data_IF_161361882440
#
_entry.id   IF_161361882440
#
_cell.length_a   1.000
_cell.length_b   1.000
_cell.length_c   1.000
_cell.angle_alpha   90.00
_cell.angle_beta   90.00
_cell.angle_gamma   90.00
#
_symmetry.space_group_name_H-M   'P 1'
#
loop_
_entity.id
_entity.type
_entity.pdbx_description
1 polymer ?
#
# COMPACT_ATOMS: atom_id res chain seq x y z
N UNK A 1 -20.03 15.90 -82.96
CA UNK A 1 -18.20 16.71 -82.28
C UNK A 1 -18.08 15.41 -81.43
N UNK A 2 -17.28 15.37 -80.75
CA UNK A 2 -16.99 13.96 -80.19
C UNK A 2 -16.72 14.34 -78.78
N UNK A 3 -16.77 14.21 -77.78
CA UNK A 3 -16.67 14.51 -76.26
C UNK A 3 -14.97 13.87 -75.65
N UNK A 4 -13.79 14.83 -75.79
CA UNK A 4 -12.91 13.61 -74.97
C UNK A 4 -12.68 13.43 -73.66
N UNK A 5 -12.66 12.11 -74.06
CA UNK A 5 -11.64 11.22 -72.82
C UNK A 5 -11.73 11.22 -71.37
N UNK A 6 -12.24 9.84 -71.33
CA UNK A 6 -12.96 9.57 -70.15
C UNK A 6 -11.66 8.47 -69.73
N UNK A 7 -10.59 9.16 -69.40
CA UNK A 7 -9.49 8.13 -68.95
C UNK A 7 -8.46 8.33 -68.06
N UNK A 8 -9.08 9.64 -66.89
CA UNK A 8 -8.21 10.06 -65.88
C UNK A 8 -8.99 9.78 -64.46
N UNK A 9 -10.16 9.33 -64.28
CA UNK A 9 -11.08 8.39 -63.44
C UNK A 9 -10.77 7.10 -63.16
N UNK A 10 -10.20 6.03 -64.12
CA UNK A 10 -9.87 5.04 -63.84
C UNK A 10 -9.25 4.46 -63.43
N UNK A 11 -7.79 5.96 -63.20
CA UNK A 11 -6.42 5.80 -63.31
C UNK A 11 -6.26 5.69 -61.84
N UNK A 12 -6.97 7.35 -61.04
CA UNK A 12 -6.77 7.38 -59.80
C UNK A 12 -7.75 6.51 -59.15
N UNK A 13 -8.91 5.65 -59.02
CA UNK A 13 -9.38 4.69 -59.09
C UNK A 13 -8.45 2.98 -58.74
N UNK A 14 -7.25 2.78 -59.52
CA UNK A 14 -6.38 1.86 -59.47
C UNK A 14 -5.24 2.14 -58.49
N UNK A 15 -4.81 3.48 -58.36
CA UNK A 15 -3.73 3.76 -57.26
C UNK A 15 -4.15 3.80 -55.75
N UNK A 16 -5.06 4.20 -55.65
CA UNK A 16 -5.60 4.50 -54.44
C UNK A 16 -5.98 3.07 -53.85
N UNK A 17 -6.37 1.86 -54.90
CA UNK A 17 -5.71 0.30 -53.48
C UNK A 17 -4.68 0.08 -53.49
N UNK A 18 -3.49 0.36 -54.06
CA UNK A 18 -2.50 -0.10 -53.82
C UNK A 18 -1.44 0.19 -52.80
N UNK A 19 -2.15 1.46 -52.67
CA UNK A 19 -1.25 2.37 -51.64
C UNK A 19 -1.74 1.63 -50.18
N UNK A 20 -3.19 0.85 -49.75
CA UNK A 20 -3.06 0.65 -48.89
C UNK A 20 -2.10 -1.00 -48.52
N UNK A 21 -2.38 -1.72 -49.71
CA UNK A 21 -1.25 -3.21 -49.65
C UNK A 21 -0.26 -2.68 -49.29
N UNK A 22 0.28 -1.64 -49.72
CA UNK A 22 1.83 -1.54 -49.75
C UNK A 22 2.14 -1.13 -48.18
N UNK A 23 1.05 -0.11 -47.43
CA UNK A 23 1.26 0.75 -46.10
C UNK A 23 1.07 -0.69 -45.13
N UNK A 24 -0.24 -1.74 -45.52
CA UNK A 24 0.06 -2.91 -44.40
C UNK A 24 0.80 -3.99 -44.48
N UNK A 25 1.45 -4.19 -46.05
CA UNK A 25 2.40 -5.11 -45.58
C UNK A 25 4.06 -4.19 -45.28
N UNK A 26 3.96 -2.99 -44.91
CA UNK A 26 5.34 -2.28 -44.36
C UNK A 26 4.52 -2.20 -43.31
N UNK A 27 3.86 -2.18 -42.79
CA UNK A 27 3.23 -1.90 -40.99
C UNK A 27 3.54 -3.56 -40.58
N UNK A 28 3.35 -4.66 -41.34
CA UNK A 28 3.38 -5.96 -40.44
C UNK A 28 4.94 -6.43 -40.94
N UNK A 29 5.73 -5.84 -41.54
CA UNK A 29 7.50 -6.03 -41.79
C UNK A 29 8.12 -4.87 -40.71
N UNK A 30 7.69 -3.74 -40.38
CA UNK A 30 8.06 -2.76 -39.42
C UNK A 30 7.87 -3.33 -38.13
N UNK A 31 6.43 -4.36 -38.06
CA UNK A 31 6.36 -5.06 -36.55
C UNK A 31 7.32 -6.28 -36.33
N UNK A 32 7.26 -6.74 -37.47
CA UNK A 32 8.06 -7.78 -37.15
C UNK A 32 9.76 -7.35 -37.05
N UNK A 33 9.73 -6.72 -37.62
CA UNK A 33 11.26 -5.67 -37.39
C UNK A 33 11.78 -5.71 -36.24
N UNK A 34 10.86 -4.66 -35.29
CA UNK A 34 10.76 -4.45 -34.11
C UNK A 34 10.40 -5.58 -33.52
N UNK A 35 9.67 -6.55 -33.61
CA UNK A 35 10.35 -8.21 -32.54
C UNK A 35 11.24 -8.83 -32.84
N UNK A 36 11.77 -8.61 -33.81
CA UNK A 36 13.23 -9.40 -34.38
C UNK A 36 14.17 -8.55 -33.34
N UNK A 37 14.35 -7.39 -33.67
CA UNK A 37 15.57 -6.45 -32.85
C UNK A 37 14.95 -6.40 -31.49
N UNK A 38 13.93 -6.01 -31.43
CA UNK A 38 13.81 -5.90 -29.52
C UNK A 38 13.67 -7.81 -29.29
N UNK A 39 14.85 -7.92 -29.22
CA UNK A 39 15.18 -9.07 -28.33
C UNK A 39 15.73 -8.99 -26.92
N UNK A 40 15.05 -9.01 -25.69
CA UNK A 40 15.34 -7.87 -24.90
C UNK A 40 16.27 -8.98 -23.69
N UNK A 41 16.93 -10.19 -24.27
CA UNK A 41 17.77 -11.18 -24.31
C UNK A 41 18.94 -10.99 -24.60
N UNK A 42 20.03 -9.75 -24.03
CA UNK A 42 21.44 -10.41 -24.11
C UNK A 42 21.50 -9.26 -23.47
N UNK A 43 21.28 -9.43 -22.59
CA UNK A 43 22.57 -9.29 -21.21
C UNK A 43 23.14 -11.01 -20.30
N UNK A 44 24.13 -10.86 -20.80
CA UNK A 44 25.23 -11.72 -20.03
C UNK A 44 24.71 -11.24 -18.36
N UNK A 45 24.02 -11.91 -18.22
CA UNK A 45 23.89 -11.74 -16.21
C UNK A 45 25.63 -12.75 -15.57
N UNK A 46 26.39 -11.13 -15.09
CA UNK A 46 27.14 -11.36 -14.38
C UNK A 46 26.55 -12.28 -13.06
N UNK A 47 27.35 -13.70 -13.03
CA UNK A 47 26.78 -14.05 -11.61
C UNK A 47 26.57 -13.47 -10.62
N UNK A 48 26.07 -12.62 -9.93
CA UNK A 48 25.56 -12.55 -9.03
C UNK A 48 25.47 -13.55 -7.84
N UNK A 49 26.12 -13.89 -6.92
CA UNK A 49 26.19 -14.67 -5.33
C UNK A 49 24.64 -14.64 -5.15
N UNK A 50 24.02 -15.92 -5.38
CA UNK A 50 22.70 -15.78 -4.32
C UNK A 50 23.39 -16.79 -3.02
N UNK A 51 24.62 -15.79 -2.74
CA UNK A 51 23.64 -15.94 -0.98
C UNK A 51 22.59 -14.94 -0.68
N UNK A 52 21.59 -15.51 -0.17
CA UNK A 52 20.51 -14.63 0.39
C UNK A 52 21.17 -13.56 1.11
N UNK A 53 20.37 -12.42 0.92
CA UNK A 53 21.27 -11.46 1.72
C UNK A 53 20.78 -11.80 3.21
N UNK A 54 21.82 -12.03 4.08
CA UNK A 54 21.39 -12.57 5.22
C UNK A 54 20.32 -11.34 5.53
N UNK A 55 19.23 -11.52 6.02
CA UNK A 55 18.57 -11.14 6.51
C UNK A 55 18.39 -10.81 8.10
N UNK A 56 18.81 -10.14 8.20
CA UNK A 56 18.77 -9.19 9.90
C UNK A 56 17.23 -9.93 10.50
N UNK A 57 17.58 -10.63 11.51
CA UNK A 57 16.14 -11.15 12.16
C UNK A 57 15.12 -9.31 11.85
N UNK A 58 13.71 -9.79 11.14
CA UNK A 58 12.85 -8.80 11.79
C UNK A 58 12.93 -8.25 12.80
N UNK A 59 13.29 -7.00 13.22
CA UNK A 59 13.07 -6.24 14.20
C UNK A 59 11.34 -6.43 14.79
N UNK A 60 11.29 -7.23 15.06
CA UNK A 60 9.81 -7.31 15.58
C UNK A 60 9.33 -6.72 17.09
N UNK A 61 8.32 -5.50 16.96
CA UNK A 61 8.34 -4.94 18.08
C UNK A 61 7.40 -5.37 18.45
N UNK A 62 7.15 -5.25 19.60
CA UNK A 62 6.25 -5.98 20.66
C UNK A 62 5.27 -4.99 21.02
N UNK A 63 3.95 -5.16 21.86
CA UNK A 63 3.01 -4.71 22.17
C UNK A 63 3.27 -4.10 23.59
N UNK A 64 2.76 -3.18 23.82
CA UNK A 64 2.57 -2.53 25.06
C UNK A 64 1.09 -1.99 25.50
N UNK A 65 0.36 -2.58 26.01
CA UNK A 65 -1.11 -2.80 26.50
C UNK A 65 -0.85 -1.17 27.45
N UNK A 66 -1.62 -0.14 27.62
CA UNK A 66 -1.43 1.31 27.99
C UNK A 66 -2.88 1.14 29.75
N UNK A 67 -1.62 0.93 30.27
CA UNK A 67 -2.32 1.23 31.88
C UNK A 67 -2.84 2.93 32.10
N UNK A 68 -1.73 3.34 31.57
CA UNK A 68 -2.69 5.13 31.57
C UNK A 68 -3.61 5.55 31.23
N UNK A 69 -3.94 4.57 30.06
CA UNK A 69 -5.39 4.73 29.00
C UNK A 69 -6.38 4.20 30.13
N UNK A 70 -6.28 3.13 31.12
CA UNK A 70 -7.41 2.66 32.28
C UNK A 70 -7.55 4.07 32.68
N UNK A 71 -6.80 4.76 33.64
CA UNK A 71 -6.54 5.46 34.15
C UNK A 71 -7.09 6.97 34.22
N UNK A 72 -7.29 6.73 32.63
CA UNK A 72 -7.93 7.90 31.84
C UNK A 72 -8.98 7.79 31.14
N UNK A 73 -9.92 6.64 32.01
CA UNK A 73 -11.15 5.86 31.25
C UNK A 73 -11.32 5.58 29.29
N UNK A 74 -10.19 5.22 28.60
CA UNK A 74 -9.83 4.70 27.63
C UNK A 74 -9.76 3.32 27.35
N UNK A 75 -10.91 2.72 26.67
CA UNK A 75 -10.89 1.23 26.33
C UNK A 75 -10.71 1.30 24.85
N UNK A 76 -11.30 0.15 24.44
CA UNK A 76 -11.64 -0.59 23.34
C UNK A 76 -12.84 -0.84 23.17
N UNK A 77 -13.63 -1.21 22.60
CA UNK A 77 -15.09 -1.49 22.16
C UNK A 77 -15.44 -2.72 23.19
N UNK A 78 -14.79 -3.42 23.34
CA UNK A 78 -14.97 -4.94 24.40
C UNK A 78 -14.70 -4.57 26.08
N UNK A 79 -14.01 -3.29 26.00
CA UNK A 79 -13.86 -2.62 27.75
C UNK A 79 -12.11 -3.26 27.68
N UNK A 80 -11.74 -3.63 26.42
CA UNK A 80 -10.08 -4.44 26.81
C UNK A 80 -9.11 -2.69 26.80
N UNK A 81 -7.77 -2.84 27.29
CA UNK A 81 -6.87 -1.77 27.23
C UNK A 81 -6.44 -1.50 25.94
N UNK A 82 -6.48 -0.67 25.70
CA UNK A 82 -5.62 0.14 24.12
C UNK A 82 -4.43 -0.38 23.96
N UNK A 83 -3.87 -0.86 23.34
CA UNK A 83 -2.46 -0.95 23.01
C UNK A 83 -1.79 0.04 21.91
N UNK A 84 -0.65 -0.22 21.91
CA UNK A 84 0.84 0.46 20.75
C UNK A 84 2.10 -1.06 20.88
N UNK A 85 2.37 -0.52 19.76
CA UNK A 85 3.96 -0.84 19.27
C UNK A 85 4.81 0.09 19.50
N UNK A 86 5.99 -0.30 20.08
CA UNK A 86 6.90 1.32 19.94
C UNK A 86 7.98 0.82 20.13
N UNK A 87 9.18 1.40 19.19
CA UNK A 87 10.44 1.05 18.70
C UNK A 87 11.23 2.25 18.81
N UNK A 88 12.36 2.25 19.98
CA UNK A 88 12.99 3.29 20.47
C UNK A 88 13.97 3.73 19.31
N UNK A 89 14.24 5.19 19.55
CA UNK A 89 14.86 5.64 18.19
C UNK A 89 16.04 5.75 19.36
N UNK A 90 17.20 6.48 17.99
CA UNK A 90 18.35 5.89 17.96
C UNK A 90 19.44 7.36 17.23
N UNK A 91 20.93 7.82 17.45
CA UNK A 91 21.43 8.94 17.46
C UNK A 91 20.50 10.22 17.54
N UNK A 92 20.55 10.64 15.96
CA UNK A 92 20.08 12.41 15.75
C UNK A 92 18.00 12.17 16.07
N UNK A 93 17.98 10.68 15.78
CA UNK A 93 16.34 10.79 15.87
C UNK A 93 15.95 10.16 16.88
N UNK A 94 16.42 10.20 18.24
CA UNK A 94 16.30 9.55 19.41
C UNK A 94 15.72 10.83 20.04
N UNK A 95 15.51 12.38 19.79
CA UNK A 95 14.11 12.70 20.34
C UNK A 95 13.28 13.18 19.46
N UNK A 96 13.28 12.65 17.96
CA UNK A 96 12.27 12.79 17.14
C UNK A 96 11.33 11.58 16.96
N UNK A 97 9.66 12.14 16.67
CA UNK A 97 8.81 10.61 16.67
C UNK A 97 7.87 11.01 15.90
N UNK A 98 7.25 9.63 15.45
CA UNK A 98 6.44 8.97 14.65
C UNK A 98 5.39 8.45 14.78
N UNK A 99 4.09 9.23 15.07
CA UNK A 99 3.31 8.23 15.66
C UNK A 99 2.37 7.83 14.20
N UNK A 100 2.00 6.28 14.21
CA UNK A 100 1.09 6.00 12.85
C UNK A 100 -0.09 5.34 13.98
N UNK A 101 -1.28 5.93 13.08
CA UNK A 101 -2.22 5.66 14.03
C UNK A 101 -2.87 4.66 13.12
N UNK A 102 -3.05 3.52 13.48
CA UNK A 102 -3.62 2.28 12.21
C UNK A 102 -4.88 2.24 11.43
N UNK A 103 -5.46 2.05 10.28
CA UNK A 103 -6.90 2.16 10.08
C UNK A 103 -7.90 1.26 10.57
N UNK A 104 -8.85 1.05 9.30
CA UNK A 104 -9.74 0.14 10.24
C UNK A 104 -10.84 0.07 9.45
N UNK A 105 -11.34 1.62 9.48
CA UNK A 105 -12.81 2.52 9.10
C UNK A 105 -13.73 2.09 10.71
N UNK A 106 -15.06 2.41 10.65
CA UNK A 106 -16.10 2.93 11.45
C UNK A 106 -17.39 1.80 12.10
N UNK A 107 -18.01 1.61 13.00
CA UNK A 107 -19.07 0.95 13.12
C UNK A 107 -20.12 2.15 13.59
N UNK A 108 -21.54 2.06 12.86
CA UNK A 108 -22.82 2.85 13.18
C UNK A 108 -23.56 2.71 13.97
N UNK A 109 -23.43 1.36 14.49
CA UNK A 109 -25.09 0.98 15.45
C UNK A 109 -24.51 -0.18 16.25
N UNK A 110 -25.09 -0.20 16.97
CA UNK A 110 -25.01 -1.25 18.54
C UNK A 110 -24.65 -2.76 17.74
N UNK A 111 -25.81 -2.90 17.03
CA UNK A 111 -25.39 -4.11 16.49
C UNK A 111 -23.96 -4.43 16.06
N UNK A 112 -23.71 -2.97 15.10
CA UNK A 112 -22.19 -3.13 14.26
C UNK A 112 -21.38 -3.54 14.91
N UNK A 113 -21.26 -2.35 16.11
CA UNK A 113 -20.20 -2.03 16.93
C UNK A 113 -19.35 -3.44 17.82
N UNK A 114 -21.14 -3.75 18.21
CA UNK A 114 -20.92 -5.03 19.00
C UNK A 114 -20.48 -6.37 18.21
N UNK A 115 -20.63 -6.82 16.88
CA UNK A 115 -20.01 -7.59 15.78
C UNK A 115 -18.48 -7.00 15.86
N UNK A 116 -18.17 -6.06 15.92
CA UNK A 116 -16.80 -5.44 15.63
C UNK A 116 -15.83 -5.60 16.95
N UNK A 117 -16.63 -5.44 18.42
CA UNK A 117 -15.91 -5.79 19.61
C UNK A 117 -15.02 -6.88 19.66
N UNK A 118 -15.89 -8.25 18.30
CA UNK A 118 -15.30 -9.42 18.47
C UNK A 118 -13.79 -9.76 17.45
N UNK A 119 -13.21 -8.44 17.17
CA UNK A 119 -12.46 -8.73 16.50
C UNK A 119 -10.89 -8.13 16.54
N UNK A 120 -10.01 -7.77 16.15
CA UNK A 120 -9.11 -6.57 16.01
C UNK A 120 -8.84 -5.58 16.22
N UNK A 121 -10.11 -5.13 15.50
CA UNK A 121 -10.72 -3.53 15.53
C UNK A 121 -11.33 -2.75 16.21
N UNK A 122 -11.46 -4.05 17.63
CA UNK A 122 -12.55 -3.58 18.53
C UNK A 122 -12.20 -4.27 20.03
N UNK A 123 -11.13 -5.09 19.98
CA UNK A 123 -10.73 -5.53 20.92
C UNK A 123 -8.91 -5.94 21.17
N UNK A 124 -8.49 -5.45 21.98
CA UNK A 124 -7.27 -5.54 22.33
C UNK A 124 -6.39 -7.44 22.78
N UNK A 125 -7.52 -8.25 23.22
CA UNK A 125 -7.62 -9.71 22.92
C UNK A 125 -7.01 -10.33 21.84
N UNK A 126 -7.35 -9.71 20.36
CA UNK A 126 -7.06 -9.95 19.20
C UNK A 126 -5.58 -9.51 18.33
N UNK A 127 -5.27 -8.78 19.45
CA UNK A 127 -3.74 -7.90 18.17
C UNK A 127 -2.60 -8.78 18.54
N UNK A 128 -1.89 -8.93 17.66
CA UNK A 128 -0.60 -9.39 17.41
C UNK A 128 0.30 -8.82 18.06
N UNK A 129 1.25 -9.78 19.33
CA UNK A 129 2.22 -9.50 20.40
C UNK A 129 3.03 -8.73 19.66
N UNK A 130 3.63 -9.12 18.38
CA UNK A 130 4.91 -8.72 18.04
C UNK A 130 4.08 -8.22 16.38
N UNK A 131 5.10 -7.28 15.85
CA UNK A 131 4.58 -7.18 14.48
C UNK A 131 6.03 -6.34 13.83
N UNK A 132 6.39 -6.81 12.87
CA UNK A 132 7.50 -5.93 12.18
C UNK A 132 7.01 -5.04 11.26
N UNK A 133 7.69 -3.67 11.74
CA UNK A 133 7.71 -2.64 10.99
C UNK A 133 7.96 -2.20 9.58
N UNK A 134 7.23 -1.65 8.87
CA UNK A 134 7.24 -1.57 7.48
C UNK A 134 6.91 -0.34 6.70
N UNK A 135 7.28 -0.21 5.83
CA UNK A 135 7.13 1.36 4.85
C UNK A 135 8.05 2.46 5.96
N UNK A 136 7.09 3.72 6.00
CA UNK A 136 7.45 4.38 6.81
C UNK A 136 7.72 4.74 8.59
N UNK A 137 7.33 3.19 9.07
CA UNK A 137 7.91 3.14 10.56
C UNK A 137 8.80 1.92 10.43
N UNK A 138 9.53 1.05 9.05
CA UNK A 138 10.76 0.71 9.01
C UNK A 138 11.83 1.02 9.30
N UNK A 139 12.94 0.33 9.74
CA UNK A 139 14.19 0.73 10.53
C UNK A 139 15.15 0.51 9.43
N UNK A 140 14.97 0.23 8.26
CA UNK A 140 15.99 -0.24 7.45
C UNK A 140 15.71 1.51 6.39
N UNK A 141 16.89 2.13 6.54
CA UNK A 141 17.12 3.68 5.50
C UNK A 141 16.10 3.44 4.05
N UNK A 142 17.03 2.38 3.62
CA UNK A 142 16.57 2.25 2.15
C UNK A 142 14.75 2.52 1.95
N UNK A 143 14.41 1.74 3.01
CA UNK A 143 12.76 2.14 2.58
C UNK A 143 12.26 3.30 3.69
N UNK A 144 13.05 3.74 4.73
CA UNK A 144 12.40 4.74 5.37
C UNK A 144 13.56 5.82 5.43
N UNK A 145 13.99 6.35 4.66
CA UNK A 145 15.50 7.68 4.65
C UNK A 145 15.21 8.61 5.63
N UNK A 146 13.80 9.03 5.91
CA UNK A 146 13.51 10.23 6.63
C UNK A 146 13.45 10.03 7.93
N UNK A 147 12.72 8.92 8.64
CA UNK A 147 12.30 8.40 9.95
C UNK A 147 12.97 6.61 10.17
N UNK A 148 14.08 6.29 10.03
CA UNK A 148 14.60 5.03 10.38
C UNK A 148 14.88 5.38 11.28
N UNK A 149 15.46 6.15 12.02
CA UNK A 149 15.88 6.24 13.65
C UNK A 149 15.63 7.13 14.58
N UNK A 150 13.95 7.32 13.97
CA UNK A 150 13.03 8.05 15.00
C UNK A 150 12.89 7.31 16.07
N UNK A 151 11.98 7.67 17.41
CA UNK A 151 10.88 6.72 18.29
C UNK A 151 9.58 6.21 17.02
N UNK A 152 9.11 5.49 16.82
CA UNK A 152 7.94 4.88 16.13
C UNK A 152 7.31 4.06 16.64
N UNK A 153 6.40 4.49 16.70
CA UNK A 153 5.11 3.96 17.19
C UNK A 153 3.83 3.50 16.26
N UNK A 154 3.59 2.26 16.55
CA UNK A 154 2.39 2.14 16.03
C UNK A 154 0.91 1.85 16.66
N UNK A 155 0.14 3.46 17.03
CA UNK A 155 -1.12 3.15 17.90
C UNK A 155 -1.96 1.97 17.39
N UNK A 156 -2.37 0.95 17.57
CA UNK A 156 -3.30 -0.12 17.65
C UNK A 156 -4.75 0.43 17.55
N UNK A 157 -5.55 0.12 17.12
CA UNK A 157 -7.54 0.50 16.41
C UNK A 157 -8.29 0.01 17.27
N UNK A 158 -8.95 0.23 17.95
CA UNK A 158 -9.74 -0.66 18.56
C UNK A 158 -11.54 0.23 19.15
N UNK A 159 -11.08 1.57 18.61
CA UNK A 159 -12.39 2.24 19.31
C UNK A 159 -13.42 2.68 18.50
N UNK A 160 -13.42 1.74 17.18
CA UNK A 160 -14.28 1.67 16.02
C UNK A 160 -14.91 3.08 15.74
N UNK A 161 -14.31 4.64 16.05
CA UNK A 161 -14.97 5.86 15.90
C UNK A 161 -13.96 6.44 15.19
N UNK A 162 -12.76 5.93 14.16
CA UNK A 162 -11.83 6.81 13.54
C UNK A 162 -11.25 7.38 14.68
N UNK A 163 -10.42 7.29 15.90
CA UNK A 163 -10.20 8.04 16.83
C UNK A 163 -10.77 9.39 17.59
N UNK A 164 -12.43 9.31 16.63
CA UNK A 164 -13.10 10.45 17.05
C UNK A 164 -14.04 10.58 18.34
N UNK A 165 -13.85 9.20 19.07
CA UNK A 165 -14.73 8.67 19.99
C UNK A 165 -14.42 9.99 21.22
N UNK A 166 -15.94 10.10 21.80
CA UNK A 166 -15.79 11.18 23.18
C UNK A 166 -16.50 10.16 23.99
N UNK A 167 -15.88 9.98 25.37
CA UNK A 167 -16.34 9.26 26.37
C UNK A 167 -17.26 9.51 27.33
N UNK A 168 -17.47 11.39 27.43
CA UNK A 168 -18.56 11.81 27.78
C UNK A 168 -19.81 11.77 27.31
N UNK A 169 -20.22 12.09 25.89
CA UNK A 169 -20.90 11.49 25.24
C UNK A 169 -21.71 10.37 24.86
N UNK A 170 -20.95 8.70 25.78
CA UNK A 170 -21.71 7.69 25.70
C UNK A 170 -22.93 8.04 26.71
N UNK A 171 -23.67 7.28 26.58
CA UNK A 171 -25.40 6.52 27.44
C UNK A 171 -24.38 5.67 28.61
N UNK A 172 -23.81 6.07 29.62
CA UNK A 172 -23.83 5.37 30.70
C UNK A 172 -25.02 4.45 30.83
N UNK A 173 -25.48 3.11 30.63
CA UNK A 173 -26.10 2.55 31.18
C UNK A 173 -25.78 1.97 32.79
N UNK A 174 -26.70 2.60 33.70
CA UNK A 174 -26.67 2.53 35.04
C UNK A 174 -26.89 0.94 35.33
N UNK A 175 -26.35 -0.16 35.24
CA UNK A 175 -27.27 -1.24 35.87
C UNK A 175 -28.27 -1.37 36.87
#
# INVERSE_FOLDING_TARGET
>A
MAIPRFSSLLRWRKLAKSDWLVASIGFVLFVFFLSFFFDPTSDSVPSVDRSPPIASPPDLVKLTLSSKAKERGAFCLDGSLPGYHFHKGSGSGSKSWLLHLEGGGWCSSIASCSARAMTMLGSSTYFEDEVDFQGVLSSDPSLNPEFFNWNRVKIRYCDGASFAGHPEAEFKTIP
#
